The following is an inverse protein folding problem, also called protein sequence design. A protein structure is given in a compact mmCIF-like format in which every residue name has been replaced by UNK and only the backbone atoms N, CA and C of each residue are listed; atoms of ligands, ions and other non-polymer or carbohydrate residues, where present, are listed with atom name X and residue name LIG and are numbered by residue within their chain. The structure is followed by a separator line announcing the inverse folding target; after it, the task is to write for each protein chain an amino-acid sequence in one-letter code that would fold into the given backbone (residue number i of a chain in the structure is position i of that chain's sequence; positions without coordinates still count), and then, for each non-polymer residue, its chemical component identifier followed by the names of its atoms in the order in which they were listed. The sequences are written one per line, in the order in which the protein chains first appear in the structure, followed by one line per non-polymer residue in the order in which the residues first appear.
data_IF_424953652794
#
_entry.id   IF_424953652794
#
_cell.length_a   1.000
_cell.length_b   1.000
_cell.length_c   1.000
_cell.angle_alpha   90.00
_cell.angle_beta   90.00
_cell.angle_gamma   90.00
#
_symmetry.space_group_name_H-M   'P 1'
#
loop_
_entity.id
_entity.type
_entity.pdbx_description
1 polymer ?
#
# COMPACT_ATOMS: atom_id res chain seq x y z
N UNK A 1 12.56 -28.55 -6.96
CA UNK A 1 11.72 -28.02 -5.89
C UNK A 1 11.87 -26.68 -4.90
N UNK A 2 12.97 -25.75 -5.95
CA UNK A 2 12.76 -24.19 -5.66
C UNK A 2 11.64 -23.55 -5.92
N UNK A 3 10.65 -24.02 -7.14
CA UNK A 3 10.44 -22.80 -7.80
C UNK A 3 8.63 -23.19 -6.92
N UNK A 4 8.53 -23.86 -5.86
CA UNK A 4 7.61 -24.36 -5.20
C UNK A 4 7.65 -23.15 -3.98
N UNK A 5 8.54 -23.36 -3.50
CA UNK A 5 9.01 -22.23 -2.42
C UNK A 5 8.93 -20.94 -2.69
N UNK A 6 9.48 -20.45 -4.17
CA UNK A 6 9.20 -19.51 -4.58
C UNK A 6 7.69 -18.80 -4.88
N UNK A 7 6.82 -20.02 -5.24
CA UNK A 7 5.02 -19.58 -5.83
C UNK A 7 4.81 -19.45 -4.17
N UNK A 8 4.78 -20.19 -3.33
CA UNK A 8 4.49 -20.04 -1.87
C UNK A 8 4.58 -19.01 -1.02
N UNK A 9 5.79 -18.26 -1.51
CA UNK A 9 6.46 -17.05 -0.82
C UNK A 9 5.91 -16.21 -1.66
N UNK A 10 5.30 -16.30 -2.74
CA UNK A 10 4.61 -14.29 -3.62
C UNK A 10 3.33 -15.42 -3.26
N UNK A 11 2.85 -16.56 -3.13
CA UNK A 11 1.33 -16.42 -2.77
C UNK A 11 0.86 -16.17 -1.29
N UNK A 12 1.78 -16.08 -0.29
CA UNK A 12 1.33 -15.95 1.20
C UNK A 12 1.69 -14.21 1.17
N UNK A 13 2.91 -13.59 0.37
CA UNK A 13 2.57 -12.51 0.11
C UNK A 13 1.35 -11.72 -0.18
N UNK A 14 0.83 -12.35 -1.43
CA UNK A 14 -0.29 -11.31 -2.20
C UNK A 14 -1.33 -11.60 -1.08
N UNK A 15 -1.54 -12.67 -0.26
CA UNK A 15 -2.66 -12.67 1.11
C UNK A 15 -2.67 -12.17 1.99
N UNK A 16 -1.20 -11.40 2.23
CA UNK A 16 -1.23 -10.18 3.01
C UNK A 16 -1.62 -9.28 2.64
N UNK A 17 -1.99 -8.70 1.25
CA UNK A 17 -2.40 -7.27 0.82
C UNK A 17 -4.12 -7.33 0.93
N UNK A 18 -4.87 -8.19 1.11
CA UNK A 18 -6.24 -8.14 1.08
C UNK A 18 -6.29 -7.78 2.68
N UNK A 19 -5.23 -8.38 3.61
CA UNK A 19 -5.59 -7.87 5.38
C UNK A 19 -5.36 -6.32 5.40
N UNK A 20 -4.36 -5.99 5.12
CA UNK A 20 -3.57 -4.79 4.29
C UNK A 20 -4.91 -3.82 3.18
N UNK A 21 -5.58 -4.11 3.06
CA UNK A 21 -6.95 -3.50 2.40
C UNK A 21 -7.64 -2.86 3.14
N UNK A 22 -7.89 -3.93 3.35
CA UNK A 22 -9.19 -4.30 4.63
C UNK A 22 -8.99 -3.34 6.29
N UNK A 23 -8.07 -3.49 6.42
CA UNK A 23 -7.73 -2.69 7.29
C UNK A 23 -7.27 -1.12 7.31
N UNK A 24 -6.79 -0.69 5.82
CA UNK A 24 -7.31 0.61 5.31
C UNK A 24 -8.26 1.24 5.02
N UNK A 25 -9.50 -0.22 4.33
CA UNK A 25 -10.39 0.72 4.34
C UNK A 25 -11.76 0.53 5.73
N UNK A 26 -11.13 0.22 6.57
CA UNK A 26 -12.36 0.01 7.47
C UNK A 26 -11.46 1.26 8.60
N UNK A 27 -10.41 1.65 8.88
CA UNK A 27 -9.58 2.31 9.18
C UNK A 27 -9.68 4.06 8.95
N UNK A 28 -10.49 3.91 7.84
CA UNK A 28 -10.66 5.44 7.01
C UNK A 28 -10.12 6.47 7.47
N UNK A 29 -8.43 6.07 8.21
CA UNK A 29 -7.19 6.65 8.30
C UNK A 29 -6.05 6.01 7.73
N UNK A 30 -5.01 6.97 6.50
CA UNK A 30 -3.79 6.58 6.15
C UNK A 30 -2.55 6.45 7.35
N UNK A 31 -3.02 6.99 8.61
CA UNK A 31 -2.28 7.22 9.61
C UNK A 31 -1.60 5.81 9.95
N UNK A 32 -0.10 5.55 10.09
CA UNK A 32 0.46 4.72 10.90
C UNK A 32 0.67 3.50 9.11
N UNK A 33 0.65 3.83 8.40
CA UNK A 33 0.65 3.08 6.95
C UNK A 33 2.22 3.00 6.07
N UNK A 34 2.90 2.66 6.05
CA UNK A 34 3.94 3.50 5.10
C UNK A 34 4.22 3.02 3.42
N UNK A 35 2.99 3.85 2.93
CA UNK A 35 3.44 4.15 1.47
C UNK A 35 4.68 3.84 0.63
N UNK A 36 6.18 3.85 1.46
CA UNK A 36 7.36 4.00 1.41
C UNK A 36 8.05 2.18 1.20
N UNK A 37 7.15 1.29 1.78
CA UNK A 37 7.09 0.28 2.18
C UNK A 37 6.27 -0.48 1.27
N UNK A 38 5.16 0.04 0.86
CA UNK A 38 4.75 -0.33 -0.51
C UNK A 38 5.07 -0.40 -1.99
N UNK A 39 5.54 0.86 -2.04
CA UNK A 39 6.54 1.63 -3.05
C UNK A 39 7.94 0.33 -3.20
N UNK A 40 8.28 0.25 -2.02
CA UNK A 40 9.83 -1.19 -2.16
C UNK A 40 9.23 -2.00 -2.63
N UNK A 41 8.47 -2.85 -1.65
CA UNK A 41 7.38 -3.79 -2.66
C UNK A 41 6.68 -4.34 -4.10
N UNK A 42 6.52 -2.85 -4.81
CA UNK A 42 6.20 -2.40 -6.16
C UNK A 42 7.20 -2.83 -7.11
N UNK A 43 8.75 -2.13 -6.45
CA UNK A 43 9.95 -1.99 -7.11
C UNK A 43 10.35 -3.15 -7.11
N UNK A 44 10.36 -4.62 -6.30
CA UNK A 44 10.79 -5.40 -5.87
C UNK A 44 10.19 -6.49 -7.02
N UNK A 45 8.86 -6.31 -6.92
CA UNK A 45 7.97 -6.98 -8.00
C UNK A 45 8.67 -6.63 -9.28
N UNK A 46 8.60 -5.57 -9.78
CA UNK A 46 9.28 -5.04 -11.22
C UNK A 46 10.45 -5.79 -11.28
N UNK A 47 11.25 -5.97 -10.41
CA UNK A 47 12.40 -6.84 -10.67
C UNK A 47 12.44 -8.22 -10.67
N UNK A 48 11.26 -8.71 -10.27
CA UNK A 48 10.28 -10.20 -10.49
C UNK A 48 10.28 -10.46 -11.82
N UNK A 49 9.52 -9.33 -12.29
CA UNK A 49 9.22 -9.46 -13.60
C UNK A 49 9.70 -9.57 -14.82
N UNK A 50 11.24 -8.92 -14.68
CA UNK A 50 12.32 -8.99 -15.22
C UNK A 50 13.32 -10.64 -14.98
N UNK A 51 13.15 -10.93 -14.24
CA UNK A 51 13.69 -11.96 -14.25
C UNK A 51 12.97 -12.99 -14.81
N UNK A 52 11.50 -13.08 -14.99
CA UNK A 52 10.70 -13.69 -15.18
C UNK A 52 11.16 -13.78 -16.73
N UNK A 53 10.94 -12.58 -17.23
CA UNK A 53 11.03 -12.22 -18.54
C UNK A 53 12.03 -12.88 -19.10
N UNK A 54 13.60 -12.67 -18.31
CA UNK A 54 15.24 -13.45 -18.65
C UNK A 54 14.58 -14.92 -18.71
N UNK A 55 13.89 -15.30 -18.18
CA UNK A 55 13.99 -16.90 -18.20
C UNK A 55 12.83 -17.21 -19.06
N UNK A 56 12.01 -16.80 -19.58
CA UNK A 56 11.25 -16.72 -20.98
C UNK A 56 12.46 -16.73 -21.86
N UNK A 57 12.91 -16.05 -22.36
CA UNK A 57 13.81 -15.62 -23.13
C UNK A 57 14.88 -16.71 -23.21
N UNK A 58 15.10 -17.61 -21.88
CA UNK A 58 16.15 -18.40 -21.77
C UNK A 58 15.73 -19.51 -22.18
N UNK A 59 14.38 -19.74 -22.61
CA UNK A 59 13.89 -21.44 -23.36
C UNK A 59 14.00 -22.37 -22.02
N UNK A 60 13.80 -22.53 -21.10
CA UNK A 60 13.59 -23.04 -20.21
C UNK A 60 12.21 -23.62 -19.80
N UNK A 61 11.97 -24.80 -20.00
CA UNK A 61 10.62 -24.94 -20.04
C UNK A 61 10.01 -24.67 -19.14
N UNK A 62 8.64 -24.26 -19.76
CA UNK A 62 7.46 -23.46 -18.90
C UNK A 62 6.34 -24.95 -18.40
N UNK A 63 6.82 -24.58 -17.51
CA UNK A 63 6.28 -25.72 -16.33
C UNK A 63 4.55 -24.79 -15.75
N UNK A 64 3.61 -25.55 -15.63
CA UNK A 64 2.51 -25.11 -14.79
C UNK A 64 2.70 -24.21 -13.51
N UNK A 65 3.78 -24.52 -12.89
CA UNK A 65 4.47 -23.48 -11.45
C UNK A 65 4.73 -21.84 -12.49
N UNK A 66 5.39 -22.13 -13.72
CA UNK A 66 5.48 -20.60 -13.87
C UNK A 66 4.61 -20.21 -14.24
N UNK A 67 3.85 -20.49 -15.15
CA UNK A 67 2.25 -19.95 -14.78
C UNK A 67 1.80 -19.40 -13.73
N UNK A 68 1.42 -20.34 -12.54
CA UNK A 68 0.99 -20.23 -11.80
C UNK A 68 1.57 -18.51 -10.58
N UNK A 69 2.90 -18.45 -11.28
CA UNK A 69 3.83 -17.51 -10.48
C UNK A 69 3.60 -16.35 -11.05
N UNK A 70 2.70 -16.14 -12.60
CA UNK A 70 2.60 -15.25 -13.46
C UNK A 70 1.24 -14.48 -12.94
N UNK A 71 0.57 -15.34 -12.94
CA UNK A 71 -0.90 -15.15 -12.42
C UNK A 71 -0.92 -14.42 -10.79
N UNK A 72 -0.21 -15.06 -9.80
CA UNK A 72 0.02 -14.25 -8.23
C UNK A 72 0.85 -13.23 -8.65
N UNK A 73 1.82 -13.20 -9.69
CA UNK A 73 2.53 -11.67 -10.12
C UNK A 73 1.62 -10.68 -10.61
N UNK A 74 0.64 -10.62 -11.19
CA UNK A 74 -0.20 -9.77 -11.96
C UNK A 74 -1.46 -9.74 -10.71
N UNK A 75 -1.64 -10.49 -9.93
CA UNK A 75 -3.08 -10.39 -9.10
C UNK A 75 -1.87 -9.29 -8.23
N UNK A 76 -0.93 -9.68 -7.37
CA UNK A 76 0.15 -9.19 -6.31
C UNK A 76 -0.03 -7.69 -6.97
N UNK A 77 0.66 -7.45 -8.38
CA UNK A 77 0.75 -5.69 -8.69
C UNK A 77 -0.74 -5.25 -8.54
N UNK A 78 -1.76 -5.57 -9.25
CA UNK A 78 -3.41 -5.15 -9.08
C UNK A 78 -3.38 -5.12 -7.67
N UNK A 79 -3.45 -5.76 -6.48
CA UNK A 79 -3.46 -5.73 -5.04
C UNK A 79 -2.34 -4.65 -4.71
N UNK A 80 -1.61 -4.22 -4.69
CA UNK A 80 -0.46 -2.88 -4.61
C UNK A 80 -1.29 -1.79 -5.35
N UNK A 81 -1.58 -1.81 -6.35
CA UNK A 81 -1.91 -0.66 -6.89
C UNK A 81 -3.65 -0.15 -6.56
N UNK A 82 -4.43 -1.17 -6.10
CA UNK A 82 -5.73 -0.62 -5.53
C UNK A 82 -5.19 -0.06 -3.68
N UNK A 83 -4.82 -0.85 -3.08
CA UNK A 83 -3.88 -0.19 -1.86
C UNK A 83 -3.51 1.08 -2.03
N UNK A 84 -2.49 1.44 -2.61
CA UNK A 84 -1.76 2.77 -3.19
C UNK A 84 -3.17 3.73 -3.73
N UNK A 85 -4.14 3.41 -4.66
CA UNK A 85 -5.33 4.26 -4.38
C UNK A 85 -5.95 4.22 -3.50
N UNK A 86 -6.20 3.54 -2.97
CA UNK A 86 -7.14 3.66 -1.33
C UNK A 86 -5.89 4.55 -0.47
N UNK A 87 -5.15 4.25 0.13
CA UNK A 87 -4.51 5.04 0.46
C UNK A 87 -4.38 6.70 0.20
N UNK A 88 -3.93 6.82 -1.31
CA UNK A 88 -4.07 8.55 -1.66
C UNK A 88 -5.63 8.52 -0.93
N UNK A 89 -6.86 8.54 -1.29
CA UNK A 89 -8.04 8.60 -1.07
C UNK A 89 -8.02 8.56 -0.02
N UNK A 90 -7.73 7.86 0.93
CA UNK A 90 -7.18 8.10 2.85
C UNK A 90 -6.79 9.22 2.90
N UNK A 91 -5.68 9.36 2.53
CA UNK A 91 -4.49 10.48 3.08
C UNK A 91 -5.72 12.03 2.96
N UNK A 92 -5.90 11.86 1.78
CA UNK A 92 -6.47 13.21 1.53
C UNK A 92 -7.91 13.73 2.16
N UNK A 93 -8.54 12.50 2.76
CA UNK A 93 -9.48 12.93 3.99
C UNK A 93 -8.65 13.20 5.08
N UNK A 94 -7.88 12.09 5.36
CA UNK A 94 -7.11 12.98 6.91
C UNK A 94 -6.43 14.25 6.77
N UNK A 95 -5.74 14.45 6.12
CA UNK A 95 -5.54 16.29 5.27
C UNK A 95 -6.35 17.20 5.68
N UNK A 96 -8.00 16.76 5.26
CA UNK A 96 -9.46 17.55 4.86
C UNK A 96 -9.37 17.68 7.14
N UNK A 97 -9.43 16.48 7.63
CA UNK A 97 -9.45 16.49 8.76
C UNK A 97 -9.12 17.43 9.72
N UNK A 98 -7.17 17.35 9.49
CA UNK A 98 -6.28 18.15 10.31
C UNK A 98 -6.66 19.52 9.96
N UNK A 99 -6.83 19.85 8.80
CA UNK A 99 -6.98 21.32 8.42
C UNK A 99 -8.64 21.42 8.91
N UNK A 100 -9.53 21.38 9.43
CA UNK A 100 -10.70 21.17 10.11
C UNK A 100 -10.27 21.22 11.27
N UNK A 101 -9.69 20.87 12.33
CA UNK A 101 -9.28 20.56 13.37
C UNK A 101 -7.97 22.20 13.59
N UNK A 102 -7.61 22.09 12.43
CA UNK A 102 -6.65 23.46 12.78
C UNK A 102 -7.39 25.01 13.03
N UNK A 103 -8.43 25.15 12.09
CA UNK A 103 -9.11 25.62 12.06
C UNK A 103 -10.53 26.39 13.01
N UNK A 104 -10.31 24.91 14.04
CA UNK A 104 -10.88 25.16 15.04
C UNK A 104 -9.86 25.67 16.57
N UNK A 105 -9.24 24.62 16.10
CA UNK A 105 -8.24 25.66 17.42
C UNK A 105 -7.64 26.81 17.57
N UNK A 106 -7.19 27.37 16.16
CA UNK A 106 -7.00 28.80 16.14
C UNK A 106 -8.17 30.15 16.84
N UNK A 107 -9.10 29.97 16.71
CA UNK A 107 -10.32 30.53 16.98
C UNK A 107 -10.25 30.72 18.57
N UNK A 108 -10.33 29.50 19.17
CA UNK A 108 -10.56 28.93 20.75
C UNK A 108 -9.02 30.21 21.20
N UNK A 109 -7.69 29.87 20.44
CA UNK A 109 -7.15 30.44 21.33
C UNK A 109 -6.85 32.34 21.41
N UNK A 110 -7.39 32.37 19.99
CA UNK A 110 -7.65 34.58 20.34
C UNK A 110 -8.57 34.49 21.44
N UNK A 111 -9.59 33.98 21.53
CA UNK A 111 -10.63 34.41 21.97
C UNK A 111 -10.51 34.09 23.64
N UNK A 112 -9.44 33.00 24.08
CA UNK A 112 -8.85 32.78 25.38
C UNK A 112 -7.87 33.77 25.91
N UNK A 113 -7.07 34.14 24.87
CA UNK A 113 -6.48 35.41 25.27
C UNK A 113 -6.74 37.00 25.68
N UNK A 114 -7.74 37.38 24.41
CA UNK A 114 -8.29 38.11 24.24
C UNK A 114 -8.76 38.78 25.67
N UNK A 115 -9.57 37.85 26.45
CA UNK A 115 -10.37 37.76 27.75
C UNK A 115 -9.60 37.63 28.88
N UNK A 116 -8.58 37.69 28.60
CA UNK A 116 -7.54 37.66 29.92
C UNK A 116 -6.86 38.97 30.03
N UNK A 117 -6.68 39.83 29.12
CA UNK A 117 -6.17 41.05 28.92
C UNK A 117 -7.40 42.01 29.45
N UNK A 118 -7.92 42.26 29.55
CA UNK A 118 -9.80 42.46 29.93
C UNK A 118 -9.94 42.66 31.76
N UNK A 119 -8.98 41.78 32.18
CA UNK A 119 -9.60 41.98 33.80
C UNK A 119 -7.93 42.73 34.52
#
# INVERSE_FOLDING_TARGET
MTNLLEALMILCFGLSWPISIYRSYVARTAKGKSLFFEVFLWVGYVFGIIREFMQYFSGQGLDFLFYLGWVFYFLNITEITIDMLLYLRNAKLDKQREEQLAQELEPKTEQTTAGKESE
#
